data_IF_359749669557
#
_entry.id   IF_359749669557
#
_cell.length_a   1.000
_cell.length_b   1.000
_cell.length_c   1.000
_cell.angle_alpha   90.00
_cell.angle_beta   90.00
_cell.angle_gamma   90.00
#
_symmetry.space_group_name_H-M   'P 1'
#
loop_
_entity.id
_entity.type
_entity.pdbx_description
1 polymer ?
#
# COMPACT_ATOMS: atom_id res chain seq x y z
N UNK A 1 -16.62 -23.98 -4.83
CA UNK A 1 -14.70 -23.92 -4.59
C UNK A 1 -13.86 -24.23 -5.06
N UNK A 2 -13.54 -22.89 -6.19
CA UNK A 2 -12.14 -23.01 -6.97
C UNK A 2 -11.54 -22.81 -6.01
N UNK A 3 -10.38 -23.62 -5.61
CA UNK A 3 -8.97 -23.42 -5.07
C UNK A 3 -8.29 -22.46 -6.00
N UNK A 4 -7.73 -21.18 -5.56
CA UNK A 4 -6.88 -20.38 -5.83
C UNK A 4 -5.78 -21.14 -5.40
N UNK A 5 -5.10 -22.08 -6.47
CA UNK A 5 -3.49 -22.25 -5.73
C UNK A 5 -2.73 -21.32 -6.71
N UNK A 6 -2.59 -20.22 -5.18
CA UNK A 6 -1.79 -19.13 -5.47
C UNK A 6 0.04 -19.88 -5.95
N UNK A 7 0.13 -19.40 -7.13
CA UNK A 7 1.62 -19.86 -7.79
C UNK A 7 2.85 -19.31 -6.58
N UNK A 8 3.54 -20.07 -6.42
CA UNK A 8 4.35 -19.21 -5.40
C UNK A 8 5.38 -17.93 -6.39
N UNK A 9 5.44 -18.04 -7.37
CA UNK A 9 6.13 -17.26 -8.48
C UNK A 9 4.94 -15.66 -8.45
N UNK A 10 3.99 -15.46 -8.04
CA UNK A 10 2.89 -14.36 -7.72
C UNK A 10 3.42 -13.83 -6.60
N UNK A 11 3.93 -14.28 -5.42
CA UNK A 11 3.80 -13.82 -4.44
C UNK A 11 5.76 -13.08 -4.03
N UNK A 12 6.37 -13.34 -4.67
CA UNK A 12 7.73 -12.17 -4.48
C UNK A 12 7.58 -11.49 -5.26
N UNK A 13 8.14 -10.27 -4.51
CA UNK A 13 8.54 -9.03 -5.43
C UNK A 13 9.33 -8.60 -6.54
N UNK A 14 8.83 -7.89 -7.84
CA UNK A 14 9.01 -7.19 -9.05
C UNK A 14 9.57 -6.47 -8.45
N UNK A 15 11.08 -7.10 -8.82
CA UNK A 15 12.04 -5.22 -9.32
C UNK A 15 12.61 -5.42 -10.49
N UNK A 16 12.97 -4.31 -11.18
CA UNK A 16 13.55 -3.71 -12.66
C UNK A 16 15.24 -3.51 -12.29
N UNK A 17 15.82 -4.02 -12.74
CA UNK A 17 17.40 -3.95 -12.82
C UNK A 17 17.54 -2.85 -14.14
N UNK A 18 17.76 -1.38 -14.20
CA UNK A 18 18.06 -0.58 -15.31
C UNK A 18 18.72 0.06 -14.92
N UNK A 19 19.83 -0.24 -16.11
CA UNK A 19 21.29 -0.28 -15.94
C UNK A 19 22.23 -0.32 -17.61
N UNK A 20 23.38 0.22 -18.35
CA UNK A 20 23.89 0.07 -19.35
C UNK A 20 24.97 -0.22 -18.66
N UNK A 21 26.02 -1.11 -19.86
CA UNK A 21 27.04 -1.70 -19.51
C UNK A 21 27.29 -1.94 -18.68
N UNK A 22 28.67 -1.96 -17.68
CA UNK A 22 29.54 -2.45 -16.94
C UNK A 22 28.34 -2.53 -15.78
N UNK A 23 27.47 -1.69 -15.48
CA UNK A 23 26.23 -1.82 -14.22
C UNK A 23 26.01 -3.15 -14.64
N UNK A 24 25.31 -3.33 -15.63
CA UNK A 24 24.41 -4.49 -15.96
C UNK A 24 24.99 -5.95 -15.60
N UNK A 25 26.69 -5.94 -15.69
CA UNK A 25 27.43 -7.01 -15.40
C UNK A 25 27.64 -7.19 -14.29
N UNK A 26 27.40 -6.30 -13.18
CA UNK A 26 27.65 -5.93 -11.83
C UNK A 26 25.92 -6.68 -11.05
N UNK A 27 24.82 -6.09 -11.60
CA UNK A 27 23.78 -6.78 -11.49
C UNK A 27 23.23 -7.99 -11.57
N UNK A 28 23.79 -8.36 -13.02
CA UNK A 28 23.88 -10.06 -13.13
C UNK A 28 24.71 -10.65 -12.40
N UNK A 29 25.34 -10.46 -11.88
CA UNK A 29 26.42 -10.95 -11.19
C UNK A 29 25.94 -11.43 -9.19
N UNK A 30 25.05 -10.53 -9.28
CA UNK A 30 24.49 -10.13 -7.80
C UNK A 30 23.31 -10.80 -7.59
N UNK A 31 22.34 -9.93 -8.93
CA UNK A 31 20.76 -11.15 -8.82
C UNK A 31 20.98 -12.57 -8.21
N UNK A 32 21.07 -13.23 -8.75
CA UNK A 32 21.66 -14.83 -8.62
C UNK A 32 21.39 -15.03 -6.81
N UNK A 33 21.98 -14.49 -6.13
CA UNK A 33 22.06 -14.34 -5.04
C UNK A 33 21.04 -13.69 -3.93
N UNK A 34 20.12 -13.31 -5.06
CA UNK A 34 18.41 -12.76 -4.47
C UNK A 34 17.53 -13.62 -4.51
N UNK A 35 17.68 -14.57 -5.78
CA UNK A 35 16.36 -14.80 -6.53
C UNK A 35 15.02 -15.65 -5.65
N UNK A 36 15.72 -15.88 -4.25
CA UNK A 36 14.22 -16.77 -3.92
C UNK A 36 13.76 -15.24 -2.93
N UNK A 37 14.22 -14.41 -2.85
CA UNK A 37 13.40 -13.24 -2.73
C UNK A 37 13.01 -12.45 -3.20
N UNK A 38 13.30 -11.79 -4.01
CA UNK A 38 12.53 -11.65 -5.31
C UNK A 38 12.81 -11.63 -6.96
N UNK A 39 11.66 -11.12 -7.42
CA UNK A 39 11.76 -11.38 -9.43
C UNK A 39 12.37 -10.26 -9.74
N UNK A 40 13.74 -10.47 -10.86
CA UNK A 40 14.55 -9.43 -11.10
C UNK A 40 14.08 -9.45 -12.75
N UNK A 41 14.05 -8.42 -13.43
CA UNK A 41 13.72 -7.84 -15.00
C UNK A 41 14.77 -6.90 -14.79
N UNK A 42 15.85 -7.59 -16.05
CA UNK A 42 16.71 -6.71 -16.66
C UNK A 42 16.62 -5.84 -17.42
N UNK A 43 17.03 -4.31 -17.64
CA UNK A 43 16.28 -3.77 -18.36
C UNK A 43 17.62 -2.90 -19.11
N UNK A 44 17.99 -3.34 -20.41
CA UNK A 44 19.37 -2.63 -20.98
C UNK A 44 19.04 -1.58 -21.61
N UNK A 45 18.56 0.08 -21.00
CA UNK A 45 18.95 0.57 -21.64
C UNK A 45 18.36 2.05 -20.83
N UNK A 46 18.60 3.36 -21.19
CA UNK A 46 18.56 4.31 -20.27
C UNK A 46 17.39 5.67 -20.70
N UNK A 47 17.42 6.28 -19.93
CA UNK A 47 16.66 7.71 -20.12
C UNK A 47 14.99 7.25 -20.53
N UNK A 48 14.09 8.29 -21.49
CA UNK A 48 13.28 7.76 -21.59
C UNK A 48 12.78 6.15 -22.65
N UNK A 49 13.66 5.82 -23.17
CA UNK A 49 13.99 4.53 -24.14
C UNK A 49 13.78 3.33 -22.65
N UNK A 50 14.36 3.57 -21.28
CA UNK A 50 13.85 2.77 -19.85
C UNK A 50 12.58 2.81 -20.06
N UNK A 51 12.51 4.26 -19.55
CA UNK A 51 10.55 4.62 -18.89
C UNK A 51 9.30 3.66 -20.00
N UNK A 52 9.89 3.90 -21.47
CA UNK A 52 9.10 3.27 -21.81
C UNK A 52 9.03 1.77 -21.84
N UNK A 53 10.35 0.88 -22.13
CA UNK A 53 10.78 -0.14 -21.73
C UNK A 53 9.91 -1.04 -20.49
N UNK A 54 9.62 0.24 -19.30
CA UNK A 54 9.01 -0.57 -18.12
C UNK A 54 7.89 0.01 -18.18
N UNK A 55 7.05 0.41 -19.18
CA UNK A 55 5.63 1.06 -18.78
C UNK A 55 5.04 -0.50 -18.87
N UNK A 56 4.95 -1.14 -19.75
CA UNK A 56 4.23 -2.79 -19.45
C UNK A 56 4.58 -3.32 -18.61
N UNK A 57 5.69 -3.38 -17.55
CA UNK A 57 6.17 -3.81 -16.39
C UNK A 57 4.91 -3.18 -14.86
N UNK A 58 5.01 -2.11 -15.43
CA UNK A 58 4.88 -0.83 -14.14
C UNK A 58 3.14 -1.16 -14.46
N UNK A 59 2.60 -1.05 -15.24
CA UNK A 59 0.92 -0.91 -15.95
C UNK A 59 0.18 -2.66 -15.42
N UNK A 60 1.19 -3.31 -15.32
CA UNK A 60 0.30 -4.90 -14.84
C UNK A 60 0.94 -5.15 -13.43
N UNK A 61 1.31 -3.96 -12.88
CA UNK A 61 1.63 -4.57 -11.17
C UNK A 61 2.85 -5.79 -11.37
N UNK A 62 3.45 -6.10 -12.12
CA UNK A 62 4.89 -6.99 -12.17
C UNK A 62 6.01 -6.48 -11.69
N UNK A 63 6.15 -5.12 -12.13
CA UNK A 63 7.70 -4.75 -11.42
C UNK A 63 6.93 -3.50 -10.02
N UNK A 64 7.72 -4.02 -9.04
CA UNK A 64 7.05 -2.92 -7.50
C UNK A 64 8.33 -1.78 -7.02
N UNK A 65 9.52 -2.47 -7.24
CA UNK A 65 10.46 -1.30 -7.54
C UNK A 65 11.71 -1.55 -8.44
N UNK A 66 11.78 -0.08 -9.08
CA UNK A 66 13.19 0.07 -10.34
C UNK A 66 14.42 0.28 -9.32
N UNK A 67 15.74 -0.42 -9.42
CA UNK A 67 17.29 -0.17 -9.21
C UNK A 67 17.92 0.42 -10.60
N UNK A 68 18.37 1.71 -10.17
CA UNK A 68 19.07 1.92 -11.37
C UNK A 68 20.48 3.21 -10.88
N UNK A 69 21.31 3.90 -11.39
CA UNK A 69 22.32 4.52 -10.86
C UNK A 69 22.67 5.81 -11.78
N UNK A 70 23.54 6.93 -10.99
CA UNK A 70 23.60 7.74 -11.85
C UNK A 70 22.59 8.53 -12.03
N UNK A 71 22.95 9.35 -13.52
CA UNK A 71 21.85 10.14 -13.82
C UNK A 71 20.60 9.62 -14.56
N UNK A 72 20.82 8.22 -14.90
CA UNK A 72 19.81 7.68 -15.47
C UNK A 72 18.87 7.29 -14.46
N UNK A 73 18.91 6.92 -13.34
CA UNK A 73 18.30 6.51 -12.31
C UNK A 73 17.77 7.67 -11.77
N UNK A 74 18.20 9.29 -11.59
CA UNK A 74 17.89 10.45 -11.47
C UNK A 74 16.63 10.62 -12.14
N UNK A 75 16.93 10.44 -13.96
CA UNK A 75 15.66 10.48 -14.66
C UNK A 75 14.52 9.79 -14.51
N UNK A 76 15.00 8.65 -14.03
CA UNK A 76 13.71 7.13 -13.95
C UNK A 76 12.89 7.50 -12.97
N UNK A 77 13.31 8.05 -11.59
CA UNK A 77 12.72 8.57 -10.45
C UNK A 77 11.70 8.97 -10.83
N UNK A 78 12.46 10.59 -11.51
CA UNK A 78 11.17 11.37 -11.76
C UNK A 78 10.32 11.14 -12.87
N UNK A 79 10.52 10.35 -13.62
CA UNK A 79 9.22 9.55 -14.85
C UNK A 79 8.59 8.34 -14.56
N UNK A 80 8.30 7.78 -13.20
CA UNK A 80 8.17 6.56 -13.46
C UNK A 80 7.00 7.07 -11.61
N UNK A 81 6.08 5.50 -12.02
CA UNK A 81 5.07 5.90 -11.08
C UNK A 81 5.06 5.13 -10.23
N UNK A 82 6.48 3.66 -10.01
CA UNK A 82 7.11 2.95 -9.25
C UNK A 82 8.64 3.81 -8.64
N UNK A 83 8.49 3.40 -7.53
CA UNK A 83 10.23 4.03 -6.59
C UNK A 83 10.75 3.44 -7.24
N UNK A 84 11.96 3.98 -7.54
CA UNK A 84 13.63 4.31 -8.11
C UNK A 84 14.27 4.11 -7.04
N UNK A 85 14.73 2.86 -6.46
CA UNK A 85 16.05 2.83 -5.34
C UNK A 85 17.49 3.03 -6.40
N UNK A 86 18.48 4.12 -5.78
CA UNK A 86 19.74 4.45 -6.68
C UNK A 86 20.99 3.92 -5.71
N UNK A 87 21.25 3.09 -6.78
CA UNK A 87 23.21 2.52 -6.58
C UNK A 87 23.59 3.86 -5.64
N UNK A 88 24.14 4.01 -4.55
CA UNK A 88 24.48 5.36 -4.09
C UNK A 88 26.12 4.59 -4.10
N UNK A 89 26.85 5.23 -4.69
CA UNK A 89 28.56 5.29 -4.57
C UNK A 89 28.82 6.09 -2.81
N UNK A 90 29.33 5.13 -2.13
CA UNK A 90 29.76 5.42 -0.95
C UNK A 90 31.65 6.22 -0.39
N UNK A 91 31.67 6.31 0.10
CA UNK A 91 33.37 6.76 0.39
C UNK A 91 34.36 5.54 0.17
N UNK A 92 34.00 4.53 0.51
CA UNK A 92 34.68 3.08 0.85
C UNK A 92 34.52 2.91 -0.75
N UNK A 93 33.95 3.28 -1.33
CA UNK A 93 34.01 2.93 -2.60
C UNK A 93 34.68 3.94 -3.41
N UNK A 94 34.99 4.53 -3.00
CA UNK A 94 35.79 5.93 -4.26
C UNK A 94 37.05 5.62 -3.50
N UNK A 95 37.46 5.45 -2.25
CA UNK A 95 38.96 4.54 -1.80
C UNK A 95 38.91 3.53 -2.21
N UNK A 96 38.27 2.18 -2.58
CA UNK A 96 38.43 0.99 -2.75
C UNK A 96 39.32 1.43 -4.84
N UNK A 97 38.24 2.32 -5.39
CA UNK A 97 38.31 2.36 -7.03
C UNK A 97 39.85 2.88 -6.93
N UNK A 98 40.30 3.99 -5.88
CA UNK A 98 41.31 4.66 -6.42
C UNK A 98 42.77 3.76 -5.88
N UNK A 99 42.27 2.95 -4.80
CA UNK A 99 43.19 1.85 -4.03
C UNK A 99 43.62 0.59 -5.48
N UNK A 100 42.47 0.35 -6.46
CA UNK A 100 43.04 -0.72 -7.46
C UNK A 100 43.62 0.35 -8.51
N UNK A 101 42.99 1.48 -9.10
CA UNK A 101 43.99 2.50 -9.97
C UNK A 101 45.84 2.72 -9.66
N UNK A 102 45.83 3.35 -8.29
CA UNK A 102 47.05 2.93 -7.62
C UNK A 102 47.51 1.89 -7.97
N UNK A 103 47.45 0.69 -7.79
CA UNK A 103 47.90 -0.48 -8.22
C UNK A 103 48.07 -0.90 -9.11
N UNK A 104 47.10 -0.42 -9.92
CA UNK A 104 47.15 -1.20 -11.41
C UNK A 104 48.36 -0.20 -12.24
N UNK A 105 48.33 1.03 -11.80
CA UNK A 105 49.13 2.37 -12.39
C UNK A 105 49.81 2.82 -11.57
N UNK A 106 51.00 2.59 -10.97
CA UNK A 106 51.32 3.75 -9.91
C UNK A 106 52.28 4.87 -10.33
N UNK A 107 52.05 6.10 -10.46
CA UNK A 107 52.85 7.28 -10.54
C UNK A 107 51.79 7.49 -11.14
N UNK A 108 50.64 7.46 -11.83
CA UNK A 108 49.91 7.74 -12.65
C UNK A 108 48.89 8.88 -12.53
N UNK A 109 48.53 9.96 -13.44
CA UNK A 109 47.53 10.77 -12.64
C UNK A 109 46.27 10.29 -13.03
N UNK A 110 45.53 10.63 -12.08
CA UNK A 110 43.91 9.72 -11.64
C UNK A 110 42.88 10.89 -12.29
N UNK A 111 41.98 10.67 -12.97
CA UNK A 111 40.47 11.57 -13.15
C UNK A 111 39.74 10.71 -11.99
N UNK A 112 38.58 11.39 -11.48
CA UNK A 112 37.34 11.20 -10.85
C UNK A 112 36.18 11.80 -11.03
N UNK A 113 35.57 10.83 -12.04
CA UNK A 113 34.03 11.70 -12.11
C UNK A 113 33.02 11.05 -11.21
N UNK A 114 32.40 11.54 -10.55
CA UNK A 114 30.84 11.80 -9.79
C UNK A 114 29.85 12.19 -10.22
N UNK A 115 28.88 11.51 -10.21
CA UNK A 115 27.22 12.23 -10.19
C UNK A 115 26.67 13.71 -8.89
N UNK A 116 26.28 14.40 -9.94
CA UNK A 116 25.91 15.89 -9.14
C UNK A 116 26.90 16.29 -8.63
N UNK A 117 27.86 16.20 -7.21
CA UNK A 117 28.44 16.48 -6.92
C UNK A 117 29.90 16.09 -6.15
N UNK A 118 31.15 17.17 -6.38
CA UNK A 118 32.69 16.35 -5.39
C UNK A 118 32.53 16.93 -3.87
N UNK A 119 32.43 16.09 -3.18
CA UNK A 119 32.35 16.10 -1.75
C UNK A 119 33.68 17.05 -1.30
N UNK A 120 32.91 18.08 -0.25
CA UNK A 120 34.03 19.11 0.22
C UNK A 120 35.82 17.59 0.78
N UNK A 121 35.37 16.83 1.29
CA UNK A 121 36.44 15.94 2.06
C UNK A 121 36.48 14.99 1.16
N UNK A 122 36.02 14.61 -0.59
CA UNK A 122 36.75 14.36 -1.28
C UNK A 122 37.78 14.82 -2.32
N UNK A 123 37.66 16.53 -1.94
CA UNK A 123 38.34 17.41 -2.42
C UNK A 123 39.83 17.25 -1.96
N UNK A 124 39.86 17.09 -0.70
CA UNK A 124 40.93 17.19 -0.23
C UNK A 124 41.96 16.37 0.49
N UNK A 125 40.92 14.87 -0.76
CA UNK A 125 41.70 13.90 -0.37
C UNK A 125 42.71 13.13 -0.91
N UNK A 126 43.12 13.92 -2.15
CA UNK A 126 44.56 14.04 -2.99
C UNK A 126 45.98 14.15 -1.63
N UNK A 127 45.58 15.45 -0.91
CA UNK A 127 47.19 15.71 0.07
C UNK A 127 47.18 14.91 1.36
N UNK A 128 45.64 14.04 1.46
CA UNK A 128 46.20 12.89 2.35
C UNK A 128 46.74 11.63 1.98
N UNK A 129 46.46 11.55 0.59
CA UNK A 129 47.05 9.96 0.12
C UNK A 129 48.43 10.03 -0.88
N UNK A 130 48.66 11.40 -1.09
CA UNK A 130 49.77 11.69 -2.04
C UNK A 130 49.54 11.15 -3.41
N UNK A 131 48.35 11.37 -3.81
CA UNK A 131 48.06 11.08 -5.06
C UNK A 131 47.90 12.01 -5.87
N UNK A 132 48.29 11.75 -7.45
CA UNK A 132 47.50 13.25 -8.08
C UNK A 132 46.34 12.69 -8.71
N UNK A 133 44.94 13.42 -8.08
CA UNK A 133 43.59 12.86 -7.92
C UNK A 133 43.12 14.30 -8.39
N UNK A 134 42.08 14.49 -9.51
CA UNK A 134 42.06 15.49 -10.68
C UNK A 134 40.27 15.20 -10.61
N UNK A 135 39.34 15.62 -10.01
CA UNK A 135 38.27 15.71 -10.09
C UNK A 135 37.63 16.16 -10.47
N UNK A 136 35.46 15.73 -11.81
CA UNK A 136 35.11 16.34 -12.07
C UNK A 136 33.62 15.89 -11.41
N UNK A 137 32.55 16.70 -11.35
CA UNK A 137 31.43 16.60 -11.56
C UNK A 137 30.19 16.34 -13.04
N UNK A 138 29.44 15.80 -12.95
CA UNK A 138 28.39 15.53 -13.75
C UNK A 138 26.90 15.11 -13.72
N UNK A 139 25.57 16.12 -14.55
CA UNK A 139 24.68 15.98 -14.08
C UNK A 139 23.65 15.44 -15.13
N UNK A 140 24.32 15.68 -16.83
CA UNK A 140 23.66 15.29 -17.91
C UNK A 140 24.52 14.19 -18.94
N UNK A 141 24.37 13.16 -19.79
CA UNK A 141 25.21 13.12 -20.63
C UNK A 141 26.60 13.44 -21.17
N UNK A 142 26.04 15.09 -21.70
CA UNK A 142 26.86 15.68 -22.31
C UNK A 142 28.00 16.02 -21.71
N UNK A 143 27.55 16.43 -20.43
CA UNK A 143 28.45 16.83 -19.34
C UNK A 143 29.31 15.79 -18.88
N UNK A 144 29.14 14.48 -18.92
CA UNK A 144 29.97 13.08 -18.12
C UNK A 144 31.68 13.34 -19.97
N UNK A 145 30.80 13.12 -20.86
CA UNK A 145 32.02 13.26 -22.19
C UNK A 145 32.73 15.09 -21.77
N UNK A 146 32.23 16.05 -21.54
CA UNK A 146 32.95 16.92 -21.46
C UNK A 146 34.17 17.35 -20.53
N UNK A 147 33.65 16.23 -19.10
CA UNK A 147 34.72 15.66 -18.03
C UNK A 147 35.48 14.81 -18.50
N UNK A 148 35.41 14.06 -18.96
CA UNK A 148 36.09 12.85 -19.41
C UNK A 148 37.08 13.34 -20.35
N UNK A 149 36.93 14.70 -21.23
CA UNK A 149 37.31 15.23 -22.25
C UNK A 149 38.67 16.18 -21.49
N UNK A 150 38.25 16.78 -20.59
CA UNK A 150 39.04 17.62 -19.73
C UNK A 150 39.79 17.00 -18.96
N UNK A 151 39.68 15.93 -18.37
CA UNK A 151 40.41 15.46 -17.35
C UNK A 151 42.09 14.64 -18.30
N UNK A 152 41.56 14.34 -19.34
CA UNK A 152 42.25 13.85 -20.38
C UNK A 152 43.87 15.09 -21.01
N UNK A 153 43.10 16.28 -21.18
CA UNK A 153 43.34 17.17 -21.78
C UNK A 153 44.34 17.61 -20.49
N UNK A 154 43.82 17.31 -19.08
CA UNK A 154 44.75 17.63 -17.95
C UNK A 154 46.28 16.64 -17.43
N UNK A 155 45.86 15.61 -18.67
CA UNK A 155 47.03 14.36 -18.31
C UNK A 155 46.78 13.17 -17.70
N UNK A 156 45.28 13.30 -16.97
CA UNK A 156 44.71 11.64 -16.57
C UNK A 156 44.89 10.64 -17.37
N UNK A 157 45.60 9.75 -17.00
CA UNK A 157 45.61 8.54 -18.01
C UNK A 157 45.20 7.48 -17.24
N UNK A 158 43.99 7.58 -16.13
CA UNK A 158 43.63 6.55 -16.02
C UNK A 158 41.74 7.42 -15.04
N UNK A 159 41.00 6.97 -15.40
CA UNK A 159 39.37 7.51 -15.25
C UNK A 159 38.84 6.46 -14.35
N UNK A 160 38.34 7.08 -13.01
CA UNK A 160 37.31 6.22 -12.19
C UNK A 160 36.50 7.13 -12.38
N UNK A 161 34.96 5.91 -12.28
CA UNK A 161 33.87 6.64 -13.11
C UNK A 161 32.81 5.49 -13.07
N UNK A 162 31.63 6.05 -13.77
CA UNK A 162 30.64 4.97 -14.03
C UNK A 162 30.53 4.64 -14.92
N UNK A 163 29.37 3.86 -15.91
CA UNK A 163 29.87 3.00 -16.64
C UNK A 163 30.11 3.98 -18.03
N UNK A 164 29.35 4.77 -18.19
CA UNK A 164 29.71 5.44 -19.31
C UNK A 164 30.82 6.59 -19.17
N UNK A 165 31.34 7.06 -18.17
CA UNK A 165 32.45 7.59 -18.11
C UNK A 165 33.81 6.71 -18.45
N UNK A 166 33.53 5.28 -18.01
CA UNK A 166 34.43 4.35 -18.15
C UNK A 166 34.91 4.23 -19.91
N UNK A 167 33.47 3.95 -20.44
CA UNK A 167 33.23 3.55 -22.29
C UNK A 167 33.80 4.87 -23.11
N UNK A 168 33.46 5.98 -22.52
CA UNK A 168 34.06 7.33 -22.77
C UNK A 168 35.92 7.45 -22.86
N UNK A 169 36.42 7.05 -21.36
CA UNK A 169 38.17 7.03 -21.10
C UNK A 169 38.27 5.75 -22.07
N UNK A 170 37.54 4.56 -22.14
CA UNK A 170 38.37 3.73 -23.36
C UNK A 170 38.45 4.26 -24.54
N UNK A 171 37.71 4.82 -25.04
CA UNK A 171 37.04 5.01 -26.26
C UNK A 171 38.50 6.21 -26.38
N UNK A 172 38.68 6.83 -25.51
CA UNK A 172 39.64 8.05 -25.67
C UNK A 172 41.32 7.26 -25.34
N UNK A 173 41.33 6.34 -25.15
CA UNK A 173 42.43 5.26 -25.14
C UNK A 173 43.04 5.57 -23.36
N UNK A 174 42.05 6.04 -22.86
CA UNK A 174 42.32 6.08 -21.36
C UNK A 174 41.97 4.43 -20.37
N UNK A 175 42.70 4.34 -19.49
CA UNK A 175 42.77 3.31 -18.57
C UNK A 175 41.27 3.54 -17.93
N UNK A 176 39.89 2.59 -17.58
CA UNK A 176 39.36 3.12 -16.40
C UNK A 176 39.48 2.16 -15.31
N UNK A 177 38.74 2.32 -13.77
CA UNK A 177 38.32 1.88 -13.25
C UNK A 177 36.76 2.05 -12.49
N UNK A 178 35.87 1.06 -13.18
CA UNK A 178 34.78 0.99 -12.24
C UNK A 178 34.21 1.48 -11.03
N UNK A 179 33.63 2.72 -10.98
CA UNK A 179 33.29 3.15 -9.59
C UNK A 179 32.67 2.19 -8.54
N UNK A 180 31.53 1.77 -9.18
CA UNK A 180 30.47 0.84 -8.14
C UNK A 180 30.78 -0.48 -7.61
N UNK A 181 31.27 -1.08 -6.55
CA UNK A 181 31.51 -1.91 -6.02
C UNK A 181 30.49 -2.71 -5.97
N UNK A 182 30.59 -4.40 -5.76
CA UNK A 182 29.82 -5.13 -5.74
C UNK A 182 29.34 -4.87 -4.10
N UNK A 183 29.59 -4.49 -3.03
CA UNK A 183 28.89 -4.04 -1.88
C UNK A 183 28.10 -2.87 -2.24
N UNK A 184 27.95 -1.99 -2.89
CA UNK A 184 27.16 -0.75 -3.14
C UNK A 184 25.92 -1.42 -3.76
N UNK A 185 26.08 -2.35 -4.88
CA UNK A 185 25.10 -3.19 -5.33
C UNK A 185 24.39 -3.86 -4.68
N UNK A 186 24.78 -4.85 -3.51
CA UNK A 186 24.03 -5.62 -2.89
C UNK A 186 22.78 -4.47 -1.74
N UNK A 187 23.58 -3.73 -1.47
CA UNK A 187 22.97 -3.43 -0.20
C UNK A 187 22.20 -2.61 -0.91
N UNK A 188 22.00 -1.90 -2.07
CA UNK A 188 20.89 -1.36 -3.39
C UNK A 188 19.54 -2.55 -3.65
N UNK A 189 20.08 -4.00 -3.64
CA UNK A 189 19.14 -5.05 -3.69
C UNK A 189 18.48 -4.97 -2.22
N UNK A 190 18.91 -5.41 -1.28
CA UNK A 190 18.81 -5.12 -0.28
C UNK A 190 17.50 -4.28 0.32
N UNK A 191 17.85 -3.27 0.38
CA UNK A 191 17.01 -1.59 -0.11
C UNK A 191 15.82 -2.07 -0.94
N UNK A 192 16.10 -2.60 -1.96
CA UNK A 192 14.82 -2.42 -2.87
C UNK A 192 13.95 -3.75 -2.89
N UNK A 193 14.35 -4.85 -2.28
CA UNK A 193 13.56 -5.76 -1.82
C UNK A 193 12.44 -5.45 -0.65
N UNK A 194 13.02 -4.33 0.64
CA UNK A 194 12.61 -4.31 1.46
C UNK A 194 11.42 -2.84 1.38
N UNK A 195 11.66 -2.23 0.41
CA UNK A 195 10.86 -1.12 -0.39
C UNK A 195 10.18 -1.94 -1.01
N UNK A 196 10.27 -3.23 -2.06
CA UNK A 196 9.08 -3.50 -2.28
C UNK A 196 8.32 -4.74 -1.96
N UNK A 197 8.23 -4.73 -0.43
CA UNK A 197 7.79 -5.68 0.28
C UNK A 197 7.01 -4.51 1.10
N UNK A 198 7.13 -3.72 1.42
CA UNK A 198 6.36 -2.43 1.86
C UNK A 198 5.31 -2.39 1.10
N UNK A 199 5.96 -1.78 -0.17
CA UNK A 199 4.90 -2.03 -0.89
C UNK A 199 3.99 -2.70 -1.32
N UNK A 200 3.89 -3.46 -1.33
CA UNK A 200 3.41 -4.86 -1.42
C UNK A 200 2.19 -5.56 -0.74
N UNK A 201 2.74 -4.79 0.72
CA UNK A 201 2.18 -4.93 2.32
C UNK A 201 0.92 -3.82 2.17
N UNK A 202 1.32 -2.75 1.51
CA UNK A 202 0.04 -1.35 1.76
C UNK A 202 -0.51 -1.55 1.14
N UNK A 203 -0.11 -1.91 -0.43
CA UNK A 203 -1.11 -2.31 -1.43
C UNK A 203 -2.44 -3.70 -0.94
N UNK A 204 -1.90 -4.43 -0.20
CA UNK A 204 -2.65 -5.58 0.23
C UNK A 204 -3.34 -5.26 1.19
N UNK A 205 -3.22 -4.55 2.13
CA UNK A 205 -3.60 -4.16 3.45
C UNK A 205 -5.00 -3.00 2.47
N UNK A 206 -4.36 -2.17 1.55
CA UNK A 206 -5.67 -1.12 1.03
C UNK A 206 -6.39 -2.20 0.00
N UNK A 207 -6.45 -2.72 -0.70
CA UNK A 207 -7.90 -3.82 -1.16
C UNK A 207 -8.42 -4.25 -0.17
N UNK A 208 -7.66 -4.58 0.87
CA UNK A 208 -8.49 -5.56 1.73
C UNK A 208 -9.27 -4.86 2.39
N UNK A 209 -9.14 -3.34 2.90
CA UNK A 209 -9.94 -2.67 3.50
C UNK A 209 -11.05 -2.01 2.39
N UNK A 210 -10.32 -1.97 0.95
CA UNK A 210 -11.44 -1.11 0.26
C UNK A 210 -12.41 -2.24 0.06
N UNK A 211 -11.83 -3.93 0.05
CA UNK A 211 -13.09 -4.93 -0.38
C UNK A 211 -14.19 -4.79 1.04
N UNK A 212 -13.37 -4.83 2.54
CA UNK A 212 -14.16 -4.88 3.76
C UNK A 212 -15.54 -3.61 3.33
N UNK A 213 -14.85 -2.17 3.15
CA UNK A 213 -15.86 -1.62 3.27
C UNK A 213 -16.60 -1.34 1.76
N UNK A 214 -16.42 -1.75 0.61
CA UNK A 214 -17.87 -2.12 -0.28
C UNK A 214 -18.50 -3.51 -0.28
N UNK A 215 -18.29 -4.60 0.85
CA UNK A 215 -19.30 -5.12 1.26
C UNK A 215 -20.22 -4.96 2.77
N UNK A 216 -19.41 -4.16 3.25
CA UNK A 216 -20.61 -3.56 4.64
C UNK A 216 -21.54 -3.63 4.15
N UNK A 217 -22.71 -3.58 4.65
CA UNK A 217 -24.07 -3.08 4.72
C UNK A 217 -24.64 -1.73 4.74
N UNK A 218 -23.81 -1.30 5.84
CA UNK A 218 -23.85 0.48 6.31
C UNK A 218 -23.28 1.15 5.20
N UNK A 219 -24.25 1.95 4.89
CA UNK A 219 -23.62 3.10 3.88
C UNK A 219 -22.55 3.45 4.86
N UNK A 220 -21.49 3.67 3.84
CA UNK A 220 -20.06 4.64 3.94
C UNK A 220 -19.48 5.45 3.24
N UNK A 221 -19.46 6.30 3.20
CA UNK A 221 -18.88 7.60 2.34
C UNK A 221 -17.79 8.38 3.48
N UNK A 222 -16.72 8.72 2.97
CA UNK A 222 -15.85 9.23 3.00
C UNK A 222 -15.11 10.56 1.78
N UNK A 223 -14.98 11.68 3.03
CA UNK A 223 -14.76 12.98 2.41
C UNK A 223 -12.99 13.61 2.49
N UNK A 224 -12.53 14.22 1.81
CA UNK A 224 -11.56 14.89 2.24
C UNK A 224 -11.43 16.24 3.26
N UNK A 225 -10.47 17.31 3.45
CA UNK A 225 -10.17 18.08 4.40
C UNK A 225 -11.26 19.41 3.48
N UNK A 226 -11.19 19.24 2.13
CA UNK A 226 -12.14 20.41 1.20
C UNK A 226 -13.48 19.52 0.96
N UNK A 227 -14.53 18.87 2.02
CA UNK A 227 -15.61 18.17 1.51
C UNK A 227 -15.66 17.18 0.33
N UNK A 228 -14.89 17.09 -0.46
CA UNK A 228 -14.60 15.99 -2.04
C UNK A 228 -14.61 14.55 -1.42
N UNK A 229 -15.23 14.31 -2.27
CA UNK A 229 -15.91 12.43 -2.20
C UNK A 229 -14.55 12.08 -2.34
N UNK A 230 -13.91 10.87 -1.36
CA UNK A 230 -13.23 10.27 -1.89
C UNK A 230 -13.21 8.74 -1.86
N UNK A 231 -13.94 7.93 -1.25
CA UNK A 231 -14.38 6.77 -1.33
C UNK A 231 -15.97 6.60 -0.81
N UNK A 232 -16.68 5.96 -1.83
CA UNK A 232 -18.16 5.62 -0.95
C UNK A 232 -18.36 4.18 -1.59
N UNK A 233 -19.19 3.19 -0.66
CA UNK A 233 -19.41 2.28 -0.97
C UNK A 233 -20.91 1.98 -1.74
N UNK A 234 -20.95 0.76 -2.36
CA UNK A 234 -22.01 0.52 -3.09
C UNK A 234 -23.56 0.57 -1.89
N UNK A 235 -23.53 0.07 -0.63
CA UNK A 235 -24.67 -0.11 0.58
C UNK A 235 -24.96 1.42 0.15
N UNK A 236 -24.07 2.62 0.53
CA UNK A 236 -24.19 4.28 0.96
C UNK A 236 -25.48 4.56 -0.49
N UNK A 237 -25.03 4.45 -1.90
CA UNK A 237 -25.98 4.83 -2.76
C UNK A 237 -26.81 4.32 -2.82
N UNK A 238 -27.31 2.65 -2.51
CA UNK A 238 -29.01 1.85 -1.79
C UNK A 238 -29.39 1.96 -1.25
N UNK A 239 -29.00 3.06 -0.10
CA UNK A 239 -29.67 3.53 1.11
C UNK A 239 -30.10 4.60 0.93
N UNK A 240 -29.48 5.52 0.29
CA UNK A 240 -30.09 6.81 -0.34
C UNK A 240 -30.85 7.01 -1.17
N UNK A 241 -30.85 5.92 -2.38
CA UNK A 241 -31.52 5.54 -3.33
C UNK A 241 -31.62 6.27 -4.66
N UNK A 242 -29.77 6.54 -4.66
CA UNK A 242 -28.78 6.81 -5.82
C UNK A 242 -28.65 6.44 -6.60
N UNK A 243 -28.97 7.00 -8.28
CA UNK A 243 -28.65 5.96 -8.74
C UNK A 243 -27.34 6.02 -9.59
N UNK A 244 -26.53 5.32 -9.87
CA UNK A 244 -25.16 5.68 -10.68
C UNK A 244 -25.22 6.52 -11.83
N UNK A 245 -25.82 7.54 -11.65
CA UNK A 245 -25.43 8.92 -12.47
C UNK A 245 -24.52 9.24 -12.57
N UNK A 246 -24.04 10.18 -13.54
CA UNK A 246 -23.34 10.68 -13.76
C UNK A 246 -22.83 12.07 -12.65
N UNK A 247 -23.64 12.18 -11.55
CA UNK A 247 -23.36 12.96 -10.62
C UNK A 247 -23.81 13.04 -8.95
N UNK A 248 -22.96 11.48 -8.78
CA UNK A 248 -23.50 10.69 -7.52
C UNK A 248 -22.95 11.48 -6.39
N UNK A 249 -21.29 12.38 -7.15
CA UNK A 249 -20.59 13.16 -5.66
C UNK A 249 -21.99 14.11 -4.86
N UNK A 250 -22.07 15.08 -6.40
CA UNK A 250 -23.03 16.52 -5.97
C UNK A 250 -24.71 15.79 -4.94
N UNK A 251 -24.87 14.76 -5.72
CA UNK A 251 -26.34 14.42 -5.41
C UNK A 251 -25.97 14.06 -3.22
N UNK A 252 -25.00 13.09 -3.66
CA UNK A 252 -24.21 12.25 -1.94
C UNK A 252 -24.41 14.19 -1.53
N UNK A 253 -23.22 14.98 -1.89
CA UNK A 253 -23.34 15.72 -0.95
C UNK A 253 -24.44 16.83 -0.83
N UNK A 254 -25.02 16.58 -1.39
CA UNK A 254 -27.33 17.01 -1.10
C UNK A 254 -27.66 16.53 -0.42
N UNK A 255 -27.68 15.10 0.14
CA UNK A 255 -28.18 14.01 0.99
C UNK A 255 -27.19 14.52 2.38
N UNK A 256 -25.98 14.45 2.26
CA UNK A 256 -24.93 14.50 3.58
C UNK A 256 -24.56 15.15 4.15
N UNK A 257 -24.87 16.34 2.92
CA UNK A 257 -23.79 18.12 3.58
C UNK A 257 -23.96 18.45 4.57
N UNK A 258 -24.97 18.42 5.04
CA UNK A 258 -24.98 19.17 6.53
C UNK A 258 -24.38 18.49 7.52
N UNK A 259 -24.58 17.34 7.81
CA UNK A 259 -23.88 16.53 8.40
C UNK A 259 -22.37 16.17 8.74
N UNK A 260 -21.98 16.52 7.40
CA UNK A 260 -20.72 16.93 7.24
C UNK A 260 -20.32 18.17 7.39
N UNK A 261 -20.80 19.25 7.04
CA UNK A 261 -20.64 20.83 7.50
C UNK A 261 -20.63 20.89 8.97
N UNK A 262 -21.46 20.22 9.90
CA UNK A 262 -21.79 20.42 11.24
C UNK A 262 -20.60 19.26 11.66
N UNK A 263 -19.88 18.81 11.78
CA UNK A 263 -18.72 17.64 11.54
C UNK A 263 -17.36 18.40 11.72
N UNK A 264 -17.73 19.25 10.40
CA UNK A 264 -15.83 19.78 9.81
C UNK A 264 -16.04 20.96 10.79
N UNK A 265 -17.25 21.47 11.19
CA UNK A 265 -17.27 22.95 11.60
C UNK A 265 -16.74 22.51 13.27
N UNK A 266 -17.36 21.55 14.05
CA UNK A 266 -17.12 21.47 15.32
C UNK A 266 -15.92 20.52 15.90
N UNK A 267 -15.34 20.19 15.01
CA UNK A 267 -13.63 19.16 15.27
C UNK A 267 -14.54 18.34 16.23
N UNK A 268 -15.86 17.85 16.21
CA UNK A 268 -16.07 16.60 17.58
C UNK A 268 -17.30 15.87 16.15
N UNK A 269 -17.51 14.75 16.54
CA UNK A 269 -18.35 13.70 16.10
C UNK A 269 -19.78 14.29 16.21
N UNK A 270 -20.36 14.10 14.94
CA UNK A 270 -21.90 14.65 15.11
C UNK A 270 -22.39 13.27 16.02
N UNK A 271 -23.49 13.45 17.11
CA UNK A 271 -24.79 12.80 17.38
C UNK A 271 -25.17 11.86 16.13
N UNK A 272 -25.14 10.70 16.37
CA UNK A 272 -26.02 9.88 15.64
C UNK A 272 -27.86 10.27 15.62
N UNK A 273 -27.72 11.12 14.23
CA UNK A 273 -29.03 11.17 13.99
C UNK A 273 -29.86 10.29 13.41
N UNK A 274 -31.71 10.35 13.71
CA UNK A 274 -32.33 9.51 12.97
C UNK A 274 -33.09 10.73 11.56
N UNK A 275 -32.80 10.26 10.55
CA UNK A 275 -33.23 11.24 9.61
C UNK A 275 -34.30 10.59 8.54
N UNK A 276 -35.13 11.29 7.68
CA UNK A 276 -36.02 10.85 6.53
C UNK A 276 -35.50 10.75 5.84
N UNK A 277 -34.51 10.28 4.86
CA UNK A 277 -33.75 10.69 3.47
C UNK A 277 -34.89 9.84 2.29
N UNK A 278 -35.26 10.21 1.68
CA UNK A 278 -35.81 8.97 0.40
C UNK A 278 -36.87 8.49 0.47
N UNK A 279 -37.84 9.06 1.54
CA UNK A 279 -38.97 7.93 2.48
C UNK A 279 -38.45 7.29 3.61
N UNK A 280 -37.30 7.08 3.32
CA UNK A 280 -36.38 5.84 4.74
C UNK A 280 -35.98 6.34 5.82
N UNK A 281 -36.50 6.03 6.84
CA UNK A 281 -35.69 6.38 8.27
C UNK A 281 -34.29 5.95 8.37
N UNK A 282 -33.55 6.42 8.76
CA UNK A 282 -31.94 6.43 8.27
C UNK A 282 -31.01 6.86 9.22
N UNK A 283 -30.46 6.09 10.37
CA UNK A 283 -29.81 6.66 11.23
C UNK A 283 -28.12 7.13 10.28
N UNK A 284 -27.77 8.23 10.37
CA UNK A 284 -26.56 9.10 9.99
C UNK A 284 -25.60 9.88 11.56
N UNK A 285 -24.51 8.77 10.88
CA UNK A 285 -23.32 9.50 12.10
C UNK A 285 -22.56 10.15 11.35
N UNK A 286 -21.16 11.41 11.51
CA UNK A 286 -20.17 11.93 10.90
C UNK A 286 -19.63 11.89 12.17
N UNK A 287 -18.55 10.99 11.57
CA UNK A 287 -16.94 11.45 12.84
C UNK A 287 -15.85 12.11 11.62
N UNK A 288 -15.03 12.83 12.61
CA UNK A 288 -14.23 13.56 11.48
C UNK A 288 -12.69 12.38 11.11
N UNK A 289 -12.23 12.05 10.27
CA UNK A 289 -10.55 11.99 10.28
C UNK A 289 -9.68 12.63 10.77
N UNK A 290 -9.18 11.57 11.70
CA UNK A 290 -7.40 12.75 12.35
C UNK A 290 -6.23 11.80 12.34
N UNK A 291 -5.03 12.44 11.36
CA UNK A 291 -4.43 11.86 10.81
C UNK A 291 -2.77 12.71 11.48
N UNK A 292 -1.97 12.51 12.41
CA UNK A 292 -1.51 12.89 13.31
C UNK A 292 -1.35 14.44 13.52
N UNK A 293 -2.72 13.95 14.59
CA UNK A 293 -3.25 15.36 15.00
C UNK A 293 -3.92 16.33 14.72
N UNK A 294 -4.14 16.64 13.39
CA UNK A 294 -4.83 16.95 12.13
C UNK A 294 -5.69 16.59 11.51
N UNK A 295 -6.86 17.70 11.12
CA UNK A 295 -8.00 16.68 10.47
C UNK A 295 -7.78 16.66 9.30
N UNK A 296 -7.74 15.74 8.73
CA UNK A 296 -7.52 15.04 7.56
C UNK A 296 -8.72 14.63 6.54
N UNK A 297 -9.95 15.17 7.40
CA UNK A 297 -11.65 14.41 6.15
C UNK A 297 -12.04 13.98 7.60
N UNK A 298 -13.12 13.77 7.05
CA UNK A 298 -14.79 12.97 7.59
C UNK A 298 -15.34 11.63 7.28
N UNK A 299 -16.00 11.30 8.01
CA UNK A 299 -16.49 9.66 7.36
C UNK A 299 -17.84 9.97 8.08
N UNK A 300 -18.81 9.78 6.89
CA UNK A 300 -20.15 9.32 6.99
C UNK A 300 -20.94 8.07 6.80
N UNK A 301 -21.19 7.34 8.04
CA UNK A 301 -21.82 6.27 7.70
C UNK A 301 -23.66 6.70 8.16
N UNK A 302 -24.62 5.27 6.93
CA UNK A 302 -25.31 5.87 7.30
C UNK A 302 -26.26 4.03 7.18
N UNK A 303 -27.04 4.04 8.38
CA UNK A 303 -27.70 2.44 8.25
C UNK A 303 -29.58 2.96 8.42
N UNK A 304 -30.28 1.79 8.49
CA UNK A 304 -31.59 1.47 7.91
C UNK A 304 -31.93 0.99 9.57
N UNK A 305 -32.78 2.14 9.90
CA UNK A 305 -33.02 1.87 11.29
C UNK A 305 -34.08 0.22 11.48
N UNK A 306 -35.02 0.18 10.04
CA UNK A 306 -35.89 -1.02 10.25
C UNK A 306 -35.08 -2.37 10.39
N UNK A 307 -33.82 -2.56 9.79
CA UNK A 307 -32.99 -3.82 9.84
C UNK A 307 -32.30 -3.86 10.96
N UNK A 308 -31.90 -3.12 11.38
CA UNK A 308 -30.84 -3.02 13.05
C UNK A 308 -31.91 -3.28 13.69
N UNK A 309 -33.54 -2.97 13.96
CA UNK A 309 -34.43 -3.60 14.86
C UNK A 309 -34.99 -4.54 14.68
N UNK A 310 -35.00 -5.55 13.18
CA UNK A 310 -34.83 -6.52 13.11
C UNK A 310 -33.72 -8.02 13.61
N UNK A 311 -32.71 -7.25 13.55
CA UNK A 311 -31.65 -8.00 13.99
C UNK A 311 -31.84 -7.93 15.47
N UNK A 312 -31.95 -6.70 16.14
CA UNK A 312 -31.82 -7.01 17.51
C UNK A 312 -33.21 -7.80 18.12
N UNK A 313 -34.14 -7.65 17.39
CA UNK A 313 -35.58 -8.55 18.05
C UNK A 313 -34.95 -9.94 18.03
N UNK A 314 -34.61 -10.77 16.96
CA UNK A 314 -34.03 -11.70 15.98
C UNK A 314 -33.43 -12.31 17.43
N UNK A 315 -31.87 -11.08 17.64
CA UNK A 315 -30.92 -11.84 18.48
C UNK A 315 -31.33 -11.70 20.08
N UNK A 316 -32.44 -11.49 20.98
CA UNK A 316 -33.23 -11.24 21.77
C UNK A 316 -34.13 -12.47 21.59
N UNK A 317 -34.39 -13.06 20.69
CA UNK A 317 -35.49 -14.38 20.21
C UNK A 317 -34.48 -15.56 20.39
N UNK A 318 -33.21 -15.22 19.90
CA UNK A 318 -32.42 -16.70 19.81
C UNK A 318 -31.27 -16.68 21.16
N UNK A 319 -31.25 -15.46 22.02
CA UNK A 319 -30.71 -15.63 23.61
C UNK A 319 -32.23 -15.72 24.39
N UNK A 320 -33.18 -16.57 24.42
CA UNK A 320 -33.76 -16.89 25.03
C UNK A 320 -33.21 -17.26 25.80
N UNK A 321 -33.20 -17.70 27.60
CA UNK A 321 -31.85 -18.23 28.05
C UNK A 321 -32.50 -19.58 28.27
N UNK A 322 -31.39 -20.82 28.02
CA UNK A 322 -31.41 -22.08 28.18
C UNK A 322 -32.08 -22.47 29.18
N UNK A 323 -32.57 -22.14 30.16
CA UNK A 323 -33.20 -21.92 31.45
C UNK A 323 -34.56 -22.34 31.42
N UNK A 324 -35.57 -22.08 30.24
CA UNK A 324 -36.89 -22.17 30.24
C UNK A 324 -36.64 -23.81 29.54
N UNK A 325 -36.17 -24.60 30.17
CA UNK A 325 -36.86 -26.20 29.96
C UNK A 325 -37.75 -26.40 31.10
N UNK A 326 -39.05 -26.79 30.17
CA UNK A 326 -40.39 -27.40 30.72
C UNK A 326 -39.50 -28.52 32.02
N UNK A 327 -40.20 -28.27 33.02
CA UNK A 327 -40.05 -29.76 34.52
C UNK A 327 -41.14 -30.40 33.75
N UNK A 328 -42.10 -30.11 33.59
CA UNK A 328 -43.01 -30.92 33.87
C UNK A 328 -43.63 -30.80 32.24
N UNK A 329 -44.65 -31.74 31.65
CA UNK A 329 -45.39 -32.16 30.40
C UNK A 329 -46.52 -31.90 30.78
N UNK A 330 -47.44 -31.58 29.46
CA UNK A 330 -49.50 -31.69 29.74
C UNK A 330 -49.15 -33.24 30.30
N UNK A 331 -48.96 -34.62 29.82
CA UNK A 331 -49.06 -35.62 30.29
C UNK A 331 -48.79 -35.75 31.96
N UNK A 332 -48.06 -35.15 32.76
CA UNK A 332 -48.03 -34.91 33.65
C UNK A 332 -49.21 -34.61 34.60
N UNK A 333 -50.21 -33.60 34.05
CA UNK A 333 -51.45 -33.53 34.43
C UNK A 333 -52.48 -34.30 34.77
N UNK A 334 -52.48 -34.84 36.12
CA UNK A 334 -53.64 -35.74 36.66
C UNK A 334 -54.29 -35.23 36.51
N UNK A 335 -55.59 -35.97 36.50
CA UNK A 335 -57.19 -35.93 35.94
C UNK A 335 -57.88 -36.66 34.89
N UNK A 336 -59.29 -36.75 35.12
CA UNK A 336 -59.67 -37.09 33.54
C UNK A 336 -61.30 -36.62 33.39
N UNK A 337 -61.20 -35.18 34.19
CA UNK A 337 -62.74 -33.96 34.27
C UNK A 337 -62.27 -33.56 33.01
N UNK A 338 -64.06 -33.10 32.12
CA UNK A 338 -63.78 -32.36 31.33
C UNK A 338 -63.56 -31.33 30.48
N UNK A 339 -63.41 -30.10 31.83
CA UNK A 339 -62.37 -29.59 32.02
C UNK A 339 -61.40 -29.46 31.78
N UNK A 340 -60.32 -30.43 32.64
CA UNK A 340 -58.81 -30.57 32.75
C UNK A 340 -58.50 -31.21 31.14
N UNK A 341 -59.43 -32.24 30.39
CA UNK A 341 -59.39 -32.29 28.85
C UNK A 341 -59.09 -31.22 28.01
N UNK A 342 -60.34 -30.11 28.36
CA UNK A 342 -60.27 -28.59 27.64
C UNK A 342 -58.84 -27.65 27.70
N UNK A 343 -58.10 -27.72 29.10
CA UNK A 343 -57.16 -27.01 29.15
C UNK A 343 -55.80 -27.70 28.59
N UNK A 344 -56.06 -29.18 28.33
CA UNK A 344 -54.31 -30.00 27.67
C UNK A 344 -54.66 -29.48 25.85
N UNK A 345 -55.90 -29.56 25.87
CA UNK A 345 -56.69 -29.08 24.28
C UNK A 345 -56.40 -27.59 24.09
N UNK A 346 -56.53 -27.08 25.19
CA UNK A 346 -55.95 -25.37 24.73
C UNK A 346 -54.85 -25.09 24.69
N UNK A 347 -54.14 -25.74 25.60
CA UNK A 347 -52.63 -25.62 26.04
C UNK A 347 -52.21 -26.21 24.61
N UNK A 348 -52.04 -27.39 24.13
CA UNK A 348 -51.50 -27.87 23.00
C UNK A 348 -51.73 -26.98 21.94
N UNK A 349 -53.23 -26.62 21.48
CA UNK A 349 -53.19 -25.90 20.46
C UNK A 349 -52.46 -24.19 20.71
N UNK A 350 -52.10 -23.86 21.42
CA UNK A 350 -51.58 -22.45 21.66
C UNK A 350 -50.18 -22.56 21.98
N UNK A 351 -49.57 -24.61 22.19
CA UNK A 351 -47.97 -24.65 22.09
C UNK A 351 -47.94 -24.84 20.71
N UNK A 352 -48.60 -24.47 19.83
CA UNK A 352 -48.07 -24.74 18.37
C UNK A 352 -47.35 -23.07 17.35
N UNK A 353 -48.01 -22.18 18.59
CA UNK A 353 -47.85 -21.08 18.16
C UNK A 353 -46.91 -20.22 19.12
N UNK A 354 -46.14 -18.91 18.21
CA UNK A 354 -45.71 -18.03 19.61
C UNK A 354 -45.91 -17.40 20.04
N UNK A 355 -47.03 -17.41 20.48
CA UNK A 355 -48.18 -16.17 21.60
C UNK A 355 -48.31 -16.46 22.96
N UNK A 356 -47.98 -15.25 23.42
CA UNK A 356 -48.16 -15.38 25.45
C UNK A 356 -49.47 -16.00 25.68
N UNK A 357 -49.31 -16.84 26.62
CA UNK A 357 -50.61 -17.20 27.34
C UNK A 357 -50.03 -16.94 28.48
N UNK A 358 -51.53 -16.37 29.36
CA UNK A 358 -51.76 -16.20 30.41
C UNK A 358 -52.14 -17.65 30.84
N UNK A 359 -51.70 -18.30 32.58
CA UNK A 359 -52.15 -19.23 32.96
C UNK A 359 -53.30 -18.78 34.40
N UNK A 360 -54.30 -19.14 34.46
CA UNK A 360 -54.94 -18.39 35.80
C UNK A 360 -55.54 -20.23 36.59
N UNK A 361 -55.62 -19.82 37.82
CA UNK A 361 -56.04 -21.06 38.81
C UNK A 361 -55.37 -21.17 40.26
N UNK A 362 -56.04 -21.40 41.34
CA UNK A 362 -55.96 -21.30 42.69
C UNK A 362 -53.87 -21.88 42.63
N UNK A 363 -54.04 -21.22 44.14
CA UNK A 363 -52.55 -21.79 44.57
C UNK A 363 -52.56 -23.53 44.60
N UNK A 364 -51.74 -24.26 44.12
CA UNK A 364 -51.64 -25.75 44.23
C UNK A 364 -52.40 -26.00 43.01
N UNK A 365 -52.62 -25.56 42.20
CA UNK A 365 -53.08 -26.32 40.64
C UNK A 365 -52.75 -26.46 39.49
N UNK A 366 -51.18 -26.66 39.80
CA UNK A 366 -49.86 -26.76 38.48
C UNK A 366 -49.89 -26.01 37.80
N UNK A 367 -49.85 -24.74 37.99
CA UNK A 367 -49.58 -23.40 36.83
C UNK A 367 -48.27 -23.86 36.60
N UNK A 368 -47.06 -24.41 36.96
CA UNK A 368 -46.04 -24.01 36.95
C UNK A 368 -45.36 -25.40 36.34
#
# INVERSE_FOLDING_TARGET
MSTLISHPNQLRPGIALVSISRMSTLCETVAPRYNELARFFSIRAGYGAAVTALQAYVDAGTVDVVLAAGSNGAYLRDNLSVPVVMVKVNGFDVLNAITQAITAWPGETIGLVLHESVSRELANLSGWLNVALKQRAYRSIDEVRAAVDTLAAEGCTVIIGPGMACDLALQAGLQCVFLYSIGAVEEAFERSIELARMSRQKESKRVRLNTIVAHLRDGVAAFDEDGQLEVVNPAMLDLLGLNRSSDVASQLLGAVGPHLRETLDADSPSNERIEQIGGRSLIVNCVPIVEHGSRSGAVVTVQDTLIAQRIDRSLRTNQRPKHLVARHNLADLIGGSPELERVRWLAGASAAHDATVLLTGESGTGKE
#
